data_IF_765392190796
#
_entry.id   IF_765392190796
#
_cell.length_a   1.000
_cell.length_b   1.000
_cell.length_c   1.000
_cell.angle_alpha   90.00
_cell.angle_beta   90.00
_cell.angle_gamma   90.00
#
_symmetry.space_group_name_H-M   'P 1'
#
loop_
_entity.id
_entity.type
_entity.pdbx_description
1 polymer ?
#
# COMPACT_ATOMS: atom_id res chain seq x y z
N UNK A 1 -12.20 -5.75 -16.95
CA UNK A 1 -12.23 -6.75 -15.66
C UNK A 1 -12.91 -5.26 -14.84
N UNK A 2 -12.99 -5.92 -13.10
CA UNK A 2 -13.35 -5.13 -12.29
C UNK A 2 -12.90 -4.24 -12.54
N UNK A 3 -13.01 -2.65 -11.72
CA UNK A 3 -12.65 -1.48 -11.40
C UNK A 3 -12.59 -1.06 -9.76
N UNK A 4 -11.60 -0.50 -9.27
CA UNK A 4 -11.68 -0.28 -7.99
C UNK A 4 -11.28 1.54 -8.53
N UNK A 5 -12.45 2.25 -7.54
CA UNK A 5 -12.51 3.89 -7.69
C UNK A 5 -12.27 4.28 -6.51
N UNK A 6 -11.35 5.10 -6.08
CA UNK A 6 -10.65 5.78 -5.19
C UNK A 6 -10.82 7.21 -4.97
N UNK A 7 -11.60 7.78 -3.86
CA UNK A 7 -11.27 9.22 -3.96
C UNK A 7 -10.63 9.32 -2.85
N UNK A 8 -10.03 10.90 -3.49
CA UNK A 8 -8.59 11.43 -2.85
C UNK A 8 -9.09 11.97 -1.38
N UNK A 9 -9.82 11.98 -0.22
CA UNK A 9 -10.49 12.39 1.07
C UNK A 9 -9.06 13.21 1.47
N UNK A 10 -9.15 14.24 2.34
CA UNK A 10 -9.07 15.08 3.82
C UNK A 10 -8.94 14.45 4.80
N UNK A 11 -7.90 13.90 5.62
CA UNK A 11 -7.81 14.00 7.09
C UNK A 11 -7.84 14.40 8.45
N UNK A 12 -8.41 14.52 8.97
CA UNK A 12 -7.27 15.55 10.34
C UNK A 12 -8.43 16.88 10.43
N UNK A 13 -7.85 17.86 11.14
CA UNK A 13 -8.83 19.36 11.49
C UNK A 13 -9.11 20.14 9.87
N UNK A 14 -8.55 19.63 8.99
CA UNK A 14 -8.75 20.23 7.58
C UNK A 14 -9.79 19.45 6.72
N UNK A 15 -10.69 18.52 7.68
CA UNK A 15 -11.16 17.88 7.00
C UNK A 15 -13.10 18.71 7.40
N UNK A 16 -12.74 19.27 8.61
CA UNK A 16 -14.33 20.62 8.83
C UNK A 16 -14.30 21.58 8.07
N UNK A 17 -13.56 22.28 7.39
CA UNK A 17 -13.54 23.06 6.28
C UNK A 17 -13.98 22.24 4.35
N UNK A 18 -13.54 21.06 4.36
CA UNK A 18 -13.61 20.50 3.09
C UNK A 18 -12.72 19.25 3.25
N UNK A 19 -13.77 18.15 3.46
CA UNK A 19 -13.34 16.67 3.23
C UNK A 19 -12.27 16.11 2.25
N UNK A 20 -12.99 16.95 0.76
CA UNK A 20 -12.37 16.44 -0.77
C UNK A 20 -11.64 17.32 -1.43
N UNK A 21 -11.30 18.19 -0.78
CA UNK A 21 -10.69 19.49 -1.32
C UNK A 21 -9.20 20.01 -1.26
N UNK A 22 -8.15 19.79 -2.08
CA UNK A 22 -6.69 19.92 -2.10
C UNK A 22 -6.91 21.73 -2.47
N UNK A 23 -5.73 22.31 -2.03
CA UNK A 23 -5.01 23.07 -2.66
C UNK A 23 -4.58 22.78 -4.54
N UNK A 24 -5.12 23.61 -5.32
CA UNK A 24 -4.74 23.42 -7.01
C UNK A 24 -3.09 23.97 -7.39
N UNK A 25 -2.42 23.00 -7.87
CA UNK A 25 -1.30 23.21 -8.11
C UNK A 25 -0.45 22.67 -9.26
N UNK A 26 -1.85 22.15 -10.47
CA UNK A 26 -1.85 21.88 -11.26
C UNK A 26 -2.29 20.77 -11.58
N UNK A 27 -2.62 19.53 -12.62
CA UNK A 27 -3.40 18.57 -13.18
C UNK A 27 -2.07 17.38 -12.73
N UNK A 28 -0.74 17.72 -13.57
CA UNK A 28 -0.11 16.64 -12.74
C UNK A 28 0.79 16.79 -11.64
N UNK A 29 0.42 18.04 -10.56
CA UNK A 29 0.68 17.76 -9.32
C UNK A 29 -0.09 17.53 -8.45
N UNK A 30 -1.46 17.11 -9.02
CA UNK A 30 -2.72 16.57 -7.88
C UNK A 30 -1.98 15.05 -7.58
N UNK A 31 -2.89 14.86 -6.18
CA UNK A 31 -2.32 13.59 -5.75
C UNK A 31 -2.74 12.39 -6.51
N UNK A 32 -4.11 12.75 -7.71
CA UNK A 32 -4.84 11.22 -7.83
C UNK A 32 -3.81 11.28 -9.53
N UNK A 33 -3.25 12.15 -10.36
CA UNK A 33 -2.09 12.19 -11.38
C UNK A 33 -1.05 11.45 -10.70
N UNK A 34 -0.01 11.93 -9.70
CA UNK A 34 0.84 11.56 -9.37
C UNK A 34 0.77 9.98 -8.65
N UNK A 35 -0.12 9.62 -7.95
CA UNK A 35 -0.36 8.25 -7.82
C UNK A 35 -0.27 7.74 -8.85
N UNK A 36 -1.62 7.79 -9.71
CA UNK A 36 -1.10 7.07 -11.32
C UNK A 36 -0.15 7.11 -11.88
N UNK A 37 0.92 8.14 -12.04
CA UNK A 37 2.13 7.88 -12.45
C UNK A 37 2.98 6.93 -12.14
N UNK A 38 2.99 7.51 -10.41
CA UNK A 38 3.76 5.93 -10.04
C UNK A 38 3.24 4.78 -9.81
N UNK A 39 1.83 4.58 -10.18
CA UNK A 39 1.77 3.11 -10.48
C UNK A 39 1.78 2.72 -11.43
N UNK A 40 1.65 3.49 -12.16
CA UNK A 40 1.92 2.88 -14.07
C UNK A 40 3.54 2.77 -13.88
N UNK A 41 4.68 3.20 -13.54
CA UNK A 41 6.17 2.85 -13.17
C UNK A 41 6.50 1.83 -12.72
N UNK A 42 5.54 1.07 -11.07
CA UNK A 42 5.88 0.13 -10.60
C UNK A 42 5.40 -1.10 -11.21
N UNK A 43 4.12 -0.71 -12.27
CA UNK A 43 3.63 -1.78 -12.77
C UNK A 43 4.33 -1.85 -14.02
N UNK A 44 4.78 -0.79 -14.51
CA UNK A 44 5.83 -0.87 -15.61
C UNK A 44 7.24 -2.11 -15.61
N UNK A 45 7.79 -1.79 -14.21
CA UNK A 45 8.98 -2.21 -13.75
C UNK A 45 8.85 -3.84 -12.86
N UNK A 46 7.46 -3.94 -13.39
CA UNK A 46 7.10 -5.49 -12.44
C UNK A 46 6.69 -5.92 -11.47
N UNK A 47 6.43 -4.40 -10.63
CA UNK A 47 6.30 -4.57 -8.79
C UNK A 47 4.49 -5.36 -9.10
N UNK A 48 4.29 -5.93 -7.88
CA UNK A 48 3.29 -6.46 -7.80
C UNK A 48 1.91 -4.81 -6.95
N UNK A 49 2.02 -4.46 -8.06
CA UNK A 49 0.55 -3.03 -7.46
C UNK A 49 -0.33 -3.54 -8.73
N UNK A 50 -1.81 -2.64 -8.10
CA UNK A 50 -2.65 -2.71 -8.90
C UNK A 50 -2.23 -2.02 -10.13
N UNK A 51 -2.39 -2.64 -11.97
CA UNK A 51 -2.81 -1.72 -12.84
C UNK A 51 -3.29 -0.31 -12.90
N UNK A 52 -3.13 0.95 -12.74
CA UNK A 52 -3.60 2.07 -13.08
C UNK A 52 -4.84 2.06 -14.17
N UNK A 53 -5.48 2.60 -14.12
CA UNK A 53 -6.36 2.43 -15.84
C UNK A 53 -6.68 3.93 -15.76
N UNK A 54 -7.42 4.89 -14.72
CA UNK A 54 -7.66 6.36 -14.89
C UNK A 54 -7.25 7.15 -14.07
N UNK A 55 -7.12 8.29 -13.85
CA UNK A 55 -6.95 9.59 -12.86
C UNK A 55 -8.35 10.64 -13.00
N UNK A 56 -8.62 11.18 -12.34
CA UNK A 56 -9.48 12.06 -12.37
C UNK A 56 -8.98 13.62 -11.00
N UNK A 57 -8.96 14.98 -11.95
CA UNK A 57 -8.47 16.05 -11.20
C UNK A 57 -9.94 17.16 -11.74
N UNK A 58 -10.44 17.72 -10.56
CA UNK A 58 -11.55 18.27 -11.02
C UNK A 58 -10.88 19.42 -10.47
N UNK A 59 -11.08 20.79 -10.45
CA UNK A 59 -10.68 22.27 -9.97
C UNK A 59 -11.73 23.07 -9.74
N UNK A 60 -11.65 24.03 -8.66
CA UNK A 60 -13.15 24.79 -8.37
C UNK A 60 -12.46 26.04 -7.82
N UNK A 61 -11.66 27.44 -8.78
CA UNK A 61 -10.96 28.10 -8.22
C UNK A 61 -9.34 27.37 -7.80
N UNK A 62 -8.97 27.91 -5.95
CA UNK A 62 -8.22 27.42 -5.77
C UNK A 62 -8.28 25.87 -5.07
N UNK A 63 -9.30 25.44 -5.22
CA UNK A 63 -9.79 23.65 -4.65
C UNK A 63 -9.86 22.71 -5.44
N UNK A 64 -9.17 21.66 -5.83
CA UNK A 64 -9.25 20.46 -6.19
C UNK A 64 -9.79 19.05 -5.38
N UNK A 65 -10.70 18.43 -5.73
CA UNK A 65 -10.68 16.79 -5.95
C UNK A 65 -10.20 16.10 -7.22
N UNK A 66 -9.95 14.77 -6.38
CA UNK A 66 -9.53 13.80 -7.34
C UNK A 66 -9.85 12.63 -7.16
N UNK A 67 -9.98 11.16 -7.83
CA UNK A 67 -9.82 9.95 -8.01
C UNK A 67 -8.96 9.47 -9.07
N UNK A 68 -9.08 8.21 -8.26
CA UNK A 68 -8.01 7.01 -8.95
C UNK A 68 -8.98 6.20 -9.35
N UNK A 69 -8.25 5.20 -10.54
CA UNK A 69 -8.80 4.05 -10.83
C UNK A 69 -8.00 3.09 -11.52
N UNK A 70 -8.24 2.40 -10.19
CA UNK A 70 -6.99 1.02 -10.89
C UNK A 70 -8.04 -0.69 -11.13
N UNK A 71 -7.07 -1.30 -11.50
CA UNK A 71 -8.12 -2.99 -11.95
C UNK A 71 -7.94 -3.14 -10.40
N UNK A 72 -9.05 -3.90 -10.45
CA UNK A 72 -9.31 -4.77 -9.13
C UNK A 72 -8.80 -6.11 -8.95
N UNK A 73 -7.59 -6.44 -8.51
CA UNK A 73 -6.83 -7.82 -8.07
C UNK A 73 -8.05 -8.56 -7.27
N UNK A 74 -8.38 -9.65 -8.40
CA UNK A 74 -9.33 -10.23 -7.94
C UNK A 74 -8.75 -11.58 -7.04
N UNK A 75 -9.90 -11.94 -6.18
CA UNK A 75 -9.99 -13.04 -5.23
C UNK A 75 -8.78 -12.64 -3.98
N UNK A 76 -8.20 -11.02 -3.81
CA UNK A 76 -7.66 -11.08 -3.04
C UNK A 76 -8.42 -9.68 -1.61
N UNK A 77 -7.74 -10.49 -0.65
CA UNK A 77 -8.46 -9.80 0.73
C UNK A 77 -7.11 -9.23 0.90
N UNK A 78 -7.14 -7.95 2.23
CA UNK A 78 -6.53 -7.49 3.18
C UNK A 78 -5.85 -8.30 4.14
N UNK A 79 -4.02 -8.04 4.28
CA UNK A 79 -3.67 -9.17 4.93
C UNK A 79 -4.70 -8.98 6.80
N UNK A 80 -4.75 -7.66 7.08
CA UNK A 80 -5.78 -7.68 8.17
C UNK A 80 -7.02 -8.52 8.54
N UNK A 81 -7.43 -8.98 7.11
CA UNK A 81 -8.69 -9.83 7.67
C UNK A 81 -8.12 -11.18 7.39
N UNK A 82 -6.95 -11.62 7.17
CA UNK A 82 -6.61 -13.32 7.18
C UNK A 82 -5.70 -13.48 9.33
N UNK A 83 -5.60 -11.91 9.88
CA UNK A 83 -5.49 -11.93 10.77
C UNK A 83 -6.40 -12.26 11.82
N UNK A 84 -7.50 -12.32 11.07
CA UNK A 84 -9.21 -12.20 12.07
C UNK A 84 -9.55 -13.84 11.97
N UNK A 85 -8.78 -14.70 11.68
CA UNK A 85 -9.13 -16.63 10.81
C UNK A 85 -7.34 -17.12 11.89
N UNK A 86 -7.60 -18.43 11.07
CA UNK A 86 -6.51 -19.41 11.65
C UNK A 86 -5.57 -18.64 11.54
N UNK A 87 -4.04 -18.56 11.90
CA UNK A 87 -2.75 -17.47 11.20
C UNK A 87 -2.48 -18.28 10.07
N UNK A 88 -1.98 -17.00 9.36
CA UNK A 88 -1.03 -17.85 8.04
C UNK A 88 0.13 -18.53 8.41
N UNK A 89 0.15 -19.60 7.82
CA UNK A 89 1.33 -20.26 7.57
C UNK A 89 2.29 -19.20 7.59
N UNK A 90 3.61 -19.82 8.17
CA UNK A 90 5.09 -18.98 8.16
C UNK A 90 5.11 -19.01 6.44
N UNK A 91 4.84 -19.58 5.44
CA UNK A 91 5.53 -19.34 4.14
C UNK A 91 4.67 -18.13 4.00
N UNK A 92 3.26 -18.39 4.09
CA UNK A 92 2.93 -16.23 4.22
C UNK A 92 3.65 -15.21 4.45
N UNK A 93 4.00 -15.46 5.39
CA UNK A 93 4.69 -14.34 6.33
C UNK A 93 6.07 -14.05 5.79
N UNK A 94 6.51 -15.16 5.15
CA UNK A 94 8.19 -14.93 4.30
C UNK A 94 7.40 -14.56 2.73
N UNK A 95 6.77 -15.16 2.18
CA UNK A 95 6.34 -14.39 0.94
C UNK A 95 5.76 -13.16 0.83
N UNK A 96 5.09 -12.62 2.37
CA UNK A 96 5.16 -10.52 2.72
C UNK A 96 6.49 -10.36 3.23
N UNK A 97 7.46 -11.16 3.26
CA UNK A 97 8.63 -10.21 3.17
C UNK A 97 9.71 -10.29 2.58
N UNK A 98 9.49 -10.87 1.48
CA UNK A 98 10.27 -11.20 -0.31
C UNK A 98 9.98 -10.25 -0.66
N UNK A 99 8.38 -10.05 -0.54
CA UNK A 99 7.03 -8.74 -1.37
C UNK A 99 7.95 -7.53 -1.10
N UNK A 100 8.17 -7.27 0.31
CA UNK A 100 8.23 -5.99 0.45
C UNK A 100 10.02 -5.25 0.27
N UNK A 101 10.78 -6.59 0.26
CA UNK A 101 12.28 -6.78 -0.38
C UNK A 101 12.29 -6.11 -1.83
N UNK A 102 11.78 -7.04 -2.49
CA UNK A 102 11.49 -6.33 -3.74
C UNK A 102 11.52 -4.78 -4.02
N UNK A 103 10.29 -4.51 -3.13
CA UNK A 103 10.09 -2.98 -3.46
C UNK A 103 11.19 -1.97 -3.05
N UNK A 104 11.93 -2.08 -1.92
CA UNK A 104 12.88 -1.59 -0.97
C UNK A 104 13.94 -1.85 -2.22
N UNK A 105 14.56 -2.57 -2.75
CA UNK A 105 15.77 -3.31 -3.59
C UNK A 105 15.01 -2.30 -4.70
N UNK A 106 14.13 -2.29 -5.66
CA UNK A 106 13.68 -1.73 -6.44
C UNK A 106 13.68 0.20 -6.28
N UNK A 107 13.64 0.70 -5.05
CA UNK A 107 14.10 2.15 -4.73
C UNK A 107 12.75 2.77 -3.93
N UNK A 108 11.57 2.00 -3.67
CA UNK A 108 10.34 2.11 -3.40
C UNK A 108 10.28 2.17 -1.65
N UNK A 109 9.70 3.66 -1.29
CA UNK A 109 9.55 3.89 0.07
C UNK A 109 8.17 3.90 -0.09
N UNK A 110 7.41 3.02 1.12
CA UNK A 110 5.63 3.37 0.88
C UNK A 110 5.96 3.91 2.40
N UNK A 111 4.82 5.31 2.04
CA UNK A 111 4.71 6.03 3.04
C UNK A 111 3.66 5.92 4.29
N UNK A 112 2.92 4.73 3.94
CA UNK A 112 1.89 4.11 4.96
C UNK A 112 1.67 2.46 4.80
N UNK A 113 3.13 1.78 5.33
CA UNK A 113 3.32 0.36 4.71
C UNK A 113 2.59 -0.08 6.41
N UNK A 114 1.85 -0.72 5.61
CA UNK A 114 0.39 -1.63 7.12
C UNK A 114 -0.26 -2.73 6.55
N UNK A 115 -0.88 -3.64 7.56
CA UNK A 115 -1.61 -4.51 7.35
C UNK A 115 -2.69 -4.51 6.52
N UNK A 116 -3.79 -3.41 6.05
CA UNK A 116 -4.70 -2.91 4.92
C UNK A 116 -4.19 -2.70 3.52
N UNK A 117 -3.40 -2.47 4.05
CA UNK A 117 -2.32 -2.16 2.20
C UNK A 117 -1.38 -3.02 1.86
N UNK A 118 -1.78 -4.07 2.07
CA UNK A 118 -0.47 -5.75 2.22
C UNK A 118 -2.24 -6.28 1.28
N UNK A 119 -2.46 -6.67 0.00
CA UNK A 119 -3.49 -7.72 0.14
C UNK A 119 -2.40 -9.37 -0.34
N UNK A 120 -2.99 -10.27 0.69
CA UNK A 120 -3.10 -11.56 -0.19
C UNK A 120 -4.31 -11.90 -1.30
N UNK A 121 -3.53 -12.12 -2.62
CA UNK A 121 -4.16 -12.91 -3.54
C UNK A 121 -4.32 -14.48 -3.65
N UNK A 122 -4.80 -14.93 -4.66
CA UNK A 122 -4.74 -16.32 -5.04
C UNK A 122 -3.39 -17.16 -5.04
N UNK A 123 -3.02 -18.11 -4.57
CA UNK A 123 -1.67 -18.70 -4.56
C UNK A 123 -0.77 -18.06 -3.69
N UNK A 124 -0.68 -17.30 -2.81
CA UNK A 124 0.06 -16.69 -1.67
C UNK A 124 0.56 -15.45 -2.40
N UNK A 125 0.29 -14.69 -3.67
CA UNK A 125 0.63 -13.64 -4.49
C UNK A 125 0.15 -12.52 -3.37
N UNK A 126 1.37 -11.36 -3.00
CA UNK A 126 0.93 -10.29 -2.55
C UNK A 126 1.13 -9.38 -3.45
N UNK A 127 0.56 -8.34 -2.88
CA UNK A 127 0.41 -7.02 -3.70
C UNK A 127 0.40 -5.72 -2.77
N UNK A 128 1.18 -4.78 -3.11
CA UNK A 128 0.74 -3.95 -2.11
C UNK A 128 -0.12 -2.61 -3.01
N UNK A 129 -1.38 -1.67 -1.83
CA UNK A 129 -1.71 -0.88 -2.34
C UNK A 129 -1.73 0.70 -1.39
N UNK A 130 -2.11 1.61 -2.40
CA UNK A 130 -2.02 2.74 -1.58
C UNK A 130 -0.79 3.73 -1.55
N UNK A 131 -0.28 3.78 -2.68
CA UNK A 131 0.87 4.67 -2.76
C UNK A 131 0.96 6.14 -2.87
N UNK A 132 -0.13 6.76 -2.41
CA UNK A 132 -0.47 8.11 -1.75
C UNK A 132 1.34 8.78 -0.84
N UNK A 133 1.51 9.39 -1.38
CA UNK A 133 3.42 10.24 -0.59
C UNK A 133 4.17 9.05 -0.83
N UNK A 134 4.10 7.76 -1.45
CA UNK A 134 5.10 6.82 -1.55
C UNK A 134 6.54 7.65 -2.81
N UNK A 135 7.50 7.11 -2.15
CA UNK A 135 8.43 8.03 -2.76
C UNK A 135 9.19 6.97 -3.71
N UNK A 136 9.71 6.69 -5.04
CA UNK A 136 10.67 5.72 -5.90
C UNK A 136 11.77 6.79 -6.18
N UNK A 137 12.90 5.65 -5.95
CA UNK A 137 13.99 6.04 -6.77
C UNK A 137 14.71 4.92 -7.56
N UNK A 138 14.49 4.79 -8.65
CA UNK A 138 14.63 3.53 -9.29
C UNK A 138 16.44 3.27 -9.74
N UNK A 139 16.60 2.25 -9.15
CA UNK A 139 18.08 2.05 -9.34
C UNK A 139 18.74 2.60 -7.15
N UNK A 140 18.39 2.68 -6.82
CA UNK A 140 18.58 2.94 -5.53
C UNK A 140 17.59 2.57 -4.74
N UNK A 141 18.13 1.35 -3.46
CA UNK A 141 17.94 0.29 -2.66
C UNK A 141 17.45 1.22 -1.37
N UNK A 142 16.33 1.37 -1.08
CA UNK A 142 15.88 2.30 -0.01
C UNK A 142 16.13 1.21 1.38
N UNK A 143 16.37 2.43 2.60
CA UNK A 143 16.13 1.76 3.93
C UNK A 143 14.72 1.69 4.31
N UNK A 144 14.58 0.10 4.25
CA UNK A 144 13.49 -0.20 4.40
C UNK A 144 12.68 -0.02 5.94
N UNK A 145 13.85 -0.06 7.17
CA UNK A 145 13.50 0.37 8.56
C UNK A 145 12.24 0.73 9.30
N UNK A 146 12.25 2.18 8.38
CA UNK A 146 11.11 2.97 8.84
C UNK A 146 9.76 2.37 8.53
N UNK A 147 9.95 1.31 7.10
CA UNK A 147 8.69 1.01 6.92
C UNK A 147 7.96 -0.42 7.66
N UNK A 148 8.89 -1.26 7.46
CA UNK A 148 9.16 -2.41 8.50
C UNK A 148 8.67 -2.21 10.16
N UNK A 149 9.50 -1.29 10.82
CA UNK A 149 8.60 -0.66 11.89
C UNK A 149 7.47 -0.30 11.88
N UNK A 150 7.03 0.77 11.11
CA UNK A 150 5.45 0.94 10.85
C UNK A 150 4.15 -0.42 10.63
N UNK A 151 4.71 -1.21 9.82
CA UNK A 151 4.03 -2.71 9.60
C UNK A 151 4.13 -3.35 10.99
N UNK A 152 5.10 -3.15 11.62
CA UNK A 152 5.63 -4.33 13.04
C UNK A 152 4.41 -3.45 13.93
N UNK A 153 4.36 -2.16 14.04
CA UNK A 153 3.26 -1.60 14.78
C UNK A 153 1.61 -1.74 14.16
N UNK A 154 1.70 -1.76 13.39
CA UNK A 154 0.23 -1.97 12.58
C UNK A 154 -0.01 -3.45 12.74
N UNK A 155 0.77 -4.40 12.62
CA UNK A 155 0.62 -5.79 13.07
C UNK A 155 -0.15 -5.83 14.97
N UNK A 156 0.55 -5.33 15.28
CA UNK A 156 0.47 -5.72 17.12
C UNK A 156 -0.77 -4.97 17.15
N UNK A 157 -1.36 -3.66 16.53
CA UNK A 157 -2.63 -3.14 16.86
C UNK A 157 -3.51 -3.95 16.52
N UNK A 158 -3.67 -4.99 14.88
CA UNK A 158 -4.54 -5.58 14.58
C UNK A 158 -4.40 -7.17 15.13
N UNK A 159 -3.44 -7.22 15.22
CA UNK A 159 -3.28 -8.83 16.34
C UNK A 159 -4.14 -9.72 17.08
N UNK A 160 -4.99 -10.29 16.60
CA UNK A 160 -6.21 -11.12 18.05
C UNK A 160 -5.46 -11.53 19.31
N UNK A 161 -5.79 -10.54 20.07
CA UNK A 161 -5.34 -10.50 21.77
C UNK A 161 -5.23 -11.77 21.93
N UNK A 162 -5.86 -13.00 21.53
CA UNK A 162 -5.69 -14.49 21.86
C UNK A 162 -4.81 -15.08 21.73
N UNK A 163 -4.23 -14.89 20.41
CA UNK A 163 -2.65 -15.48 19.81
C UNK A 163 -2.01 -14.36 19.61
N UNK A 164 -1.85 -13.47 20.65
CA UNK A 164 -0.28 -12.99 20.92
C UNK A 164 0.65 -12.91 20.81
N UNK A 165 0.78 -14.05 21.17
CA UNK A 165 2.27 -15.48 21.12
C UNK A 165 2.93 -15.75 19.75
N UNK A 166 1.93 -15.86 19.13
CA UNK A 166 2.22 -16.13 17.19
C UNK A 166 2.76 -15.08 16.80
N UNK A 167 2.33 -13.99 17.05
CA UNK A 167 2.34 -12.54 15.99
C UNK A 167 4.20 -12.83 16.48
N UNK A 168 5.87 -12.83 17.15
CA UNK A 168 6.61 -12.49 17.23
C UNK A 168 7.10 -13.93 16.37
N UNK A 169 6.46 -15.12 16.21
CA UNK A 169 7.07 -16.03 15.43
C UNK A 169 6.28 -15.67 13.36
N UNK A 170 5.46 -14.88 13.62
CA UNK A 170 4.90 -14.63 12.19
C UNK A 170 6.08 -13.88 11.71
N UNK A 171 6.41 -12.81 12.54
CA UNK A 171 7.17 -11.86 12.58
C UNK A 171 8.66 -11.88 12.27
N UNK A 172 9.10 -13.37 13.06
CA UNK A 172 10.46 -13.92 12.37
C UNK A 172 10.43 -14.64 11.09
N UNK A 173 9.11 -14.57 10.47
CA UNK A 173 9.23 -15.58 9.31
C UNK A 173 8.86 -14.58 8.10
N UNK A 174 8.59 -13.44 8.05
CA UNK A 174 8.69 -12.16 7.81
C UNK A 174 9.67 -11.41 7.41
N UNK A 175 10.56 -11.37 8.30
CA UNK A 175 12.20 -11.28 8.20
C UNK A 175 12.91 -12.19 7.52
N UNK A 176 12.80 -13.30 7.93
CA UNK A 176 13.63 -14.17 7.17
C UNK A 176 13.10 -14.42 5.40
N UNK A 177 11.73 -14.20 4.98
CA UNK A 177 11.89 -13.85 4.03
C UNK A 177 12.37 -12.49 3.40
N UNK A 178 12.34 -11.58 4.10
CA UNK A 178 12.81 -10.32 3.93
C UNK A 178 14.30 -10.02 3.55
N UNK A 179 15.36 -10.84 4.04
CA UNK A 179 16.30 -10.90 4.55
C UNK A 179 17.20 -11.63 3.21
N UNK A 180 16.12 -12.43 2.56
CA UNK A 180 16.96 -13.33 2.04
C UNK A 180 16.82 -12.26 0.10
#
# INVERSE_FOLDING_TARGET
GPVVLRRFLRGGWAAVFSRESYLYTGVSASRSFREYHLLAELHAAGLPVPRPVAALCRHRGILSTGALMTMRITAAKPLADLLTGDDPDAHVWAVVGRTIRRFHDAGVWHADLNVRNILMGAGSQVFLIDFDRARYRPGTRVNGEGNLNRLKRSLRKHWPAKEKSAMPVAWAALMAGYDE
#
